data_IF_387293457739
#
_entry.id   IF_387293457739
#
_cell.length_a   1.000
_cell.length_b   1.000
_cell.length_c   1.000
_cell.angle_alpha   90.00
_cell.angle_beta   90.00
_cell.angle_gamma   90.00
#
_symmetry.space_group_name_H-M   'P 1'
#
loop_
_entity.id
_entity.type
_entity.pdbx_description
1 polymer ?
#
# COMPACT_ATOMS: atom_id res chain seq x y z
N UNK A 1 -17.17 -9.77 30.08
CA UNK A 1 -17.46 -8.20 30.26
C UNK A 1 -17.55 -8.14 28.66
N UNK A 2 -18.36 -8.19 27.89
CA UNK A 2 -18.36 -7.98 26.53
C UNK A 2 -18.37 -6.80 26.45
N UNK A 3 -17.38 -5.34 26.00
CA UNK A 3 -17.89 -4.20 25.64
C UNK A 3 -18.14 -4.43 23.70
N UNK A 4 -19.87 -4.09 23.96
CA UNK A 4 -20.08 -3.92 22.87
C UNK A 4 -19.82 -2.95 22.67
N UNK A 5 -18.79 -3.14 21.02
CA UNK A 5 -18.70 -1.53 20.74
C UNK A 5 -19.95 -1.10 19.61
N UNK A 6 -20.27 0.23 19.98
CA UNK A 6 -21.58 0.81 19.34
C UNK A 6 -21.27 0.36 17.42
N UNK A 7 -22.00 0.28 17.10
CA UNK A 7 -22.69 -0.19 15.70
C UNK A 7 -22.84 1.36 15.15
N UNK A 8 -21.65 1.83 14.61
CA UNK A 8 -22.04 2.94 14.57
C UNK A 8 -22.82 3.19 13.19
N UNK A 9 -23.94 4.34 13.73
CA UNK A 9 -24.94 4.42 12.54
C UNK A 9 -24.53 5.49 11.42
N UNK A 10 -23.10 5.73 11.16
CA UNK A 10 -22.39 6.02 9.88
C UNK A 10 -21.87 5.28 9.04
N UNK A 11 -22.10 3.96 9.23
CA UNK A 11 -21.78 2.75 8.00
C UNK A 11 -23.02 2.27 7.22
N UNK A 12 -24.14 3.01 7.78
CA UNK A 12 -25.29 2.74 7.05
C UNK A 12 -25.33 2.96 5.87
N UNK A 13 -24.92 3.74 4.97
CA UNK A 13 -24.93 3.45 3.67
C UNK A 13 -23.83 2.23 2.65
N UNK A 14 -22.73 1.47 3.51
CA UNK A 14 -21.65 0.16 3.13
C UNK A 14 -22.29 -0.77 3.46
N UNK A 15 -22.64 -1.70 2.84
CA UNK A 15 -22.83 -3.14 2.56
C UNK A 15 -21.94 -3.62 3.48
N UNK A 16 -22.44 -5.02 4.15
CA UNK A 16 -21.75 -6.00 4.89
C UNK A 16 -20.50 -5.96 4.72
N UNK A 17 -20.50 -6.58 3.29
CA UNK A 17 -19.43 -7.19 2.19
C UNK A 17 -17.96 -6.06 2.36
N UNK A 18 -18.67 -4.81 2.27
CA UNK A 18 -17.79 -3.38 2.17
C UNK A 18 -17.40 -2.92 3.76
N UNK A 19 -18.07 -2.97 4.42
CA UNK A 19 -17.71 -2.76 5.51
C UNK A 19 -16.60 -3.97 5.92
N UNK A 20 -16.91 -4.81 5.65
CA UNK A 20 -15.83 -6.00 6.48
C UNK A 20 -14.96 -5.99 5.46
N UNK A 21 -14.38 -5.46 4.10
CA UNK A 21 -13.35 -5.10 3.09
C UNK A 21 -12.59 -3.84 4.14
N UNK A 22 -13.56 -2.64 4.67
CA UNK A 22 -13.18 -1.78 5.33
C UNK A 22 -12.23 -1.96 6.05
N UNK A 23 -12.51 -2.94 7.29
CA UNK A 23 -12.22 -3.39 8.35
C UNK A 23 -10.61 -4.78 8.14
N UNK A 24 -10.43 -4.97 7.07
CA UNK A 24 -9.62 -5.31 6.12
C UNK A 24 -8.68 -4.44 6.41
N UNK A 25 -8.89 -3.74 5.35
CA UNK A 25 -7.96 -2.52 5.05
C UNK A 25 -7.38 -1.57 6.29
N UNK A 26 -8.12 -1.03 7.34
CA UNK A 26 -8.10 -0.88 8.57
C UNK A 26 -6.75 -1.37 9.16
N UNK A 27 -6.96 -2.86 9.40
CA UNK A 27 -6.04 -3.96 10.11
C UNK A 27 -4.53 -3.76 9.46
N UNK A 28 -4.68 -4.10 7.92
CA UNK A 28 -3.57 -3.20 7.41
C UNK A 28 -2.30 -1.85 7.77
N UNK A 29 -3.51 -0.93 7.80
CA UNK A 29 -3.13 0.25 7.92
C UNK A 29 -2.29 0.58 9.35
N UNK A 30 -3.02 -0.54 10.70
CA UNK A 30 -2.68 -0.50 11.79
C UNK A 30 -1.25 -1.36 11.96
N UNK A 31 -1.06 -2.52 10.86
CA UNK A 31 0.24 -3.06 11.02
C UNK A 31 1.15 -2.23 10.60
N UNK A 32 0.58 -1.22 9.36
CA UNK A 32 1.68 -0.74 8.77
C UNK A 32 2.14 0.61 9.73
N UNK A 33 1.86 1.14 10.25
CA UNK A 33 1.76 2.09 11.56
C UNK A 33 2.41 1.91 12.52
N UNK A 34 2.04 0.33 13.03
CA UNK A 34 3.27 -0.04 13.69
C UNK A 34 4.75 -0.63 13.11
N UNK A 35 4.21 -0.96 12.25
CA UNK A 35 6.11 -1.25 11.65
C UNK A 35 6.99 0.05 11.16
N UNK A 36 6.25 1.05 10.56
CA UNK A 36 6.66 2.52 10.67
C UNK A 36 7.80 3.14 11.56
N UNK A 37 7.07 2.80 12.69
CA UNK A 37 7.76 3.08 14.13
C UNK A 37 9.02 2.15 14.78
N UNK A 38 9.17 0.90 14.22
CA UNK A 38 9.69 -0.11 14.56
C UNK A 38 11.01 -0.16 13.43
N UNK A 39 10.72 0.34 12.28
CA UNK A 39 11.79 0.85 11.29
C UNK A 39 13.03 1.34 11.47
N UNK A 40 13.93 0.64 12.19
CA UNK A 40 14.95 0.96 13.00
C UNK A 40 16.42 1.40 12.01
N UNK A 41 16.79 0.36 10.93
CA UNK A 41 16.95 0.08 9.87
C UNK A 41 16.94 1.05 8.47
N UNK A 42 16.37 1.66 8.95
CA UNK A 42 15.90 3.15 7.82
C UNK A 42 16.55 4.77 8.62
N UNK A 43 17.20 3.81 9.71
CA UNK A 43 17.74 5.08 10.72
C UNK A 43 19.06 5.04 10.20
N UNK A 44 19.63 3.60 9.77
CA UNK A 44 21.16 3.74 9.23
C UNK A 44 21.36 3.95 7.66
N UNK A 45 20.42 2.99 7.32
CA UNK A 45 20.29 2.80 5.86
C UNK A 45 19.33 3.68 5.37
N UNK A 46 19.49 4.68 4.55
CA UNK A 46 18.11 5.34 3.92
C UNK A 46 18.08 4.61 2.74
N UNK A 47 16.96 4.59 2.16
CA UNK A 47 16.34 3.77 0.92
C UNK A 47 17.51 4.52 -0.57
N UNK A 48 17.34 5.98 -0.30
CA UNK A 48 18.46 6.27 -1.25
C UNK A 48 19.72 6.25 -1.56
N UNK A 49 20.22 5.35 -0.41
CA UNK A 49 21.77 4.85 -0.61
C UNK A 49 21.63 3.83 -1.34
N UNK A 50 20.73 3.28 -1.27
CA UNK A 50 20.49 1.68 -2.03
C UNK A 50 20.86 2.01 -3.66
N UNK A 51 20.14 3.27 -3.96
CA UNK A 51 20.25 3.88 -5.09
C UNK A 51 21.76 4.32 -5.95
N UNK A 52 22.56 4.15 -4.86
CA UNK A 52 23.69 4.92 -5.39
C UNK A 52 24.31 4.05 -6.56
N UNK A 53 25.25 4.51 -7.32
CA UNK A 53 25.76 4.00 -8.57
C UNK A 53 27.28 4.58 -8.16
N UNK A 54 28.48 3.81 -8.43
CA UNK A 54 29.74 3.98 -8.16
C UNK A 54 30.42 4.49 -8.98
N UNK A 55 31.16 5.39 -9.09
CA UNK A 55 31.63 5.35 -10.45
C UNK A 55 33.41 4.91 -10.60
N UNK A 56 33.42 4.41 -11.47
CA UNK A 56 35.14 3.54 -11.74
C UNK A 56 36.25 4.82 -11.92
N UNK A 57 35.76 6.45 -12.33
CA UNK A 57 37.12 6.77 -12.11
C UNK A 57 37.97 7.45 -10.36
N UNK A 58 39.27 6.85 -10.28
CA UNK A 58 39.46 7.24 -8.81
C UNK A 58 39.47 8.47 -8.02
N UNK A 59 39.00 9.08 -9.04
CA UNK A 59 38.91 10.95 -8.52
C UNK A 59 37.80 11.11 -8.00
N UNK A 60 36.34 10.71 -9.12
CA UNK A 60 35.12 10.75 -8.88
C UNK A 60 34.98 10.12 -7.70
N UNK A 61 35.27 8.89 -7.36
CA UNK A 61 35.15 7.65 -6.36
C UNK A 61 35.64 8.32 -4.88
N UNK A 62 36.99 9.42 -5.02
CA UNK A 62 37.65 10.12 -3.73
C UNK A 62 36.29 11.54 -3.70
N UNK A 63 35.68 11.86 -4.27
CA UNK A 63 34.84 13.17 -3.96
C UNK A 63 33.36 12.20 -3.88
N UNK A 64 32.86 11.24 -4.86
CA UNK A 64 31.74 10.53 -3.99
C UNK A 64 32.03 10.14 -2.31
N UNK A 65 32.82 9.49 -1.91
CA UNK A 65 33.37 9.20 -0.88
C UNK A 65 33.38 10.31 0.37
N UNK A 66 33.97 11.52 -0.12
CA UNK A 66 34.13 12.41 0.57
C UNK A 66 32.33 13.45 1.02
N UNK A 67 31.66 12.93 -0.12
CA UNK A 67 30.03 13.88 0.00
C UNK A 67 29.50 12.38 1.25
N UNK A 68 29.26 11.44 0.59
CA UNK A 68 29.05 10.53 1.53
C UNK A 68 29.59 10.44 3.32
N UNK A 69 30.56 10.85 3.18
CA UNK A 69 31.53 10.90 4.54
C UNK A 69 30.35 12.48 5.31
N UNK A 70 30.23 13.60 4.82
CA UNK A 70 29.13 14.62 5.22
C UNK A 70 27.65 14.45 4.68
N UNK A 71 27.33 13.34 4.31
CA UNK A 71 26.00 13.29 3.79
C UNK A 71 25.45 12.17 5.37
N UNK A 72 26.28 11.07 5.36
CA UNK A 72 25.72 10.15 6.27
C UNK A 72 25.28 10.95 7.57
N UNK A 73 25.92 11.71 8.23
CA UNK A 73 25.63 12.41 9.54
C UNK A 73 24.34 13.40 9.50
N UNK A 74 24.61 14.11 8.76
CA UNK A 74 23.24 14.73 8.29
C UNK A 74 21.75 14.11 7.92
N UNK A 75 21.69 13.15 7.29
CA UNK A 75 21.05 11.98 7.40
C UNK A 75 20.33 11.24 8.47
N UNK A 76 21.59 11.24 9.14
CA UNK A 76 20.87 10.20 10.42
C UNK A 76 20.39 11.26 11.33
N UNK A 77 20.70 12.47 11.17
CA UNK A 77 19.95 13.73 12.25
C UNK A 77 18.36 13.75 11.54
N UNK A 78 18.83 13.93 10.74
CA UNK A 78 17.23 14.05 9.55
C UNK A 78 16.04 12.57 10.22
N UNK A 79 16.84 11.80 10.00
CA UNK A 79 15.48 10.45 10.25
C UNK A 79 16.01 10.58 11.28
N UNK A 80 16.47 10.95 12.59
CA UNK A 80 16.06 10.80 13.88
C UNK A 80 15.09 11.75 14.22
N UNK A 81 15.13 12.65 13.93
CA UNK A 81 14.21 14.28 13.78
C UNK A 81 13.05 13.39 13.46
N UNK A 82 12.89 12.73 12.13
CA UNK A 82 11.62 11.85 11.89
C UNK A 82 11.08 11.00 12.44
N UNK A 83 12.01 9.90 13.43
CA UNK A 83 11.58 8.64 13.91
C UNK A 83 10.87 9.54 15.30
N UNK A 84 11.61 10.59 15.72
CA UNK A 84 11.00 11.14 16.84
C UNK A 84 9.62 11.70 16.79
N UNK A 85 9.15 12.11 15.62
CA UNK A 85 7.99 13.24 15.28
C UNK A 85 7.04 11.77 15.05
N UNK A 86 7.31 10.85 14.68
CA UNK A 86 6.69 8.97 14.28
C UNK A 86 5.95 8.79 15.63
N UNK A 87 7.16 8.45 16.49
CA UNK A 87 6.97 8.61 17.62
C UNK A 87 5.96 9.30 18.63
N UNK A 88 6.18 10.47 18.61
CA UNK A 88 5.10 11.49 19.15
C UNK A 88 3.95 11.17 18.85
N UNK A 89 3.77 11.18 17.17
CA UNK A 89 2.76 11.02 16.24
C UNK A 89 1.77 9.74 16.58
N UNK A 90 2.48 8.54 16.80
CA UNK A 90 2.12 7.44 16.81
C UNK A 90 0.76 7.07 17.78
N UNK A 91 0.38 7.41 19.09
CA UNK A 91 -0.44 7.18 19.46
C UNK A 91 -1.71 7.77 19.24
N UNK A 92 -1.79 9.31 18.48
CA UNK A 92 -2.65 9.77 18.32
C UNK A 92 -3.42 9.35 16.59
N UNK A 93 -2.24 8.88 15.77
CA UNK A 93 -2.73 8.04 14.48
C UNK A 93 -2.81 6.60 14.70
N UNK A 94 -2.46 6.01 15.48
CA UNK A 94 -3.03 5.02 15.92
C UNK A 94 -4.40 4.77 16.55
N UNK A 95 -4.71 6.14 17.21
CA UNK A 95 -6.35 5.97 17.96
C UNK A 95 -6.92 6.83 16.49
N UNK A 96 -6.38 7.37 15.65
CA UNK A 96 -7.12 7.97 14.74
C UNK A 96 -7.27 6.90 13.78
N UNK A 97 -6.86 5.76 13.85
CA UNK A 97 -7.49 4.76 12.95
C UNK A 97 -8.41 3.76 13.24
N UNK A 98 -9.18 4.35 14.48
CA UNK A 98 -10.22 3.44 15.17
C UNK A 98 -11.64 4.40 14.94
N UNK A 99 -11.25 5.34 14.46
CA UNK A 99 -12.62 6.42 13.75
C UNK A 99 -12.69 6.15 12.56
N UNK A 100 -13.84 6.12 12.13
CA UNK A 100 -14.26 6.03 10.37
C UNK A 100 -14.42 7.34 9.73
N UNK A 101 -13.47 8.13 8.97
CA UNK A 101 -13.79 8.99 8.42
C UNK A 101 -15.12 9.82 7.55
N UNK A 102 -15.54 10.92 8.66
CA UNK A 102 -17.19 10.96 7.82
C UNK A 102 -17.34 11.37 6.55
N UNK A 103 -16.33 11.89 5.57
CA UNK A 103 -16.14 12.20 4.35
C UNK A 103 -16.17 10.47 3.36
N UNK A 104 -16.19 9.44 3.99
CA UNK A 104 -16.24 8.06 3.77
C UNK A 104 -17.30 8.00 3.14
N UNK A 105 -17.65 7.76 1.42
CA UNK A 105 -18.34 7.15 0.92
C UNK A 105 -18.84 5.51 0.62
N UNK A 106 -20.30 5.37 0.26
CA UNK A 106 -20.19 3.81 -0.75
C UNK A 106 -19.68 4.13 -1.87
N UNK A 107 -19.08 2.90 -2.00
CA UNK A 107 -18.33 2.87 -4.06
C UNK A 107 -19.42 3.31 -4.58
N UNK A 108 -19.08 3.97 -5.75
CA UNK A 108 -20.00 4.53 -6.98
C UNK A 108 -20.46 3.21 -7.54
N UNK A 109 -19.15 2.49 -7.92
CA UNK A 109 -19.22 1.07 -8.90
C UNK A 109 -18.66 0.05 -7.89
N UNK A 110 -19.45 -1.02 -8.12
CA UNK A 110 -19.37 -2.25 -7.09
C UNK A 110 -18.85 -3.35 -7.90
N UNK A 111 -17.77 -2.71 -8.16
CA UNK A 111 -16.35 -3.72 -8.59
C UNK A 111 -15.03 -3.26 -7.76
N UNK A 112 -13.82 -4.36 -7.97
CA UNK A 112 -12.82 -3.79 -6.78
C UNK A 112 -11.98 -2.56 -7.11
N UNK A 113 -12.14 -1.88 -8.39
CA UNK A 113 -11.44 -0.80 -8.61
C UNK A 113 -12.50 0.56 -7.86
N UNK A 114 -13.90 0.16 -7.68
CA UNK A 114 -14.81 1.17 -7.17
C UNK A 114 -14.43 1.16 -5.33
N UNK A 115 -14.02 -0.14 -4.89
CA UNK A 115 -13.96 0.19 -3.05
C UNK A 115 -12.56 0.43 -2.92
N UNK A 116 -11.42 0.22 -4.33
CA UNK A 116 -10.11 0.83 -3.85
C UNK A 116 -10.25 2.21 -3.69
N UNK A 117 -10.53 3.06 -4.70
CA UNK A 117 -10.69 4.35 -4.93
C UNK A 117 -11.71 5.22 -3.97
N UNK A 118 -12.76 4.73 -3.04
CA UNK A 118 -13.33 5.02 -2.19
C UNK A 118 -12.10 4.88 -0.73
N UNK A 119 -11.67 3.92 -0.55
CA UNK A 119 -11.11 3.24 1.03
C UNK A 119 -9.55 3.77 0.72
N UNK A 120 -8.74 3.73 -0.51
CA UNK A 120 -7.24 3.74 0.08
C UNK A 120 -7.16 5.92 0.14
N UNK A 121 -8.11 6.51 -0.35
CA UNK A 121 -7.51 7.64 0.16
C UNK A 121 -7.52 8.37 1.46
N UNK A 122 -8.05 7.57 2.43
CA UNK A 122 -8.06 7.69 3.85
C UNK A 122 -7.17 6.62 4.53
N UNK A 123 -6.74 5.52 3.71
CA UNK A 123 -5.23 4.76 4.33
C UNK A 123 -4.15 4.91 3.60
N UNK A 124 -3.39 5.05 4.58
CA UNK A 124 -1.92 4.51 4.29
C UNK A 124 -1.24 3.44 4.15
N UNK A 125 -1.08 2.63 2.97
CA UNK A 125 -0.76 1.39 2.97
C UNK A 125 0.56 1.50 1.98
N UNK A 126 1.56 0.95 2.28
CA UNK A 126 2.60 0.57 1.05
C UNK A 126 1.83 -0.40 0.25
N UNK A 127 2.56 -0.39 -1.19
CA UNK A 127 2.17 -0.94 -2.11
C UNK A 127 1.92 -2.68 -2.27
N UNK A 128 2.61 -3.40 -1.12
CA UNK A 128 3.51 -4.27 -0.91
C UNK A 128 1.26 -4.90 -0.18
N UNK A 129 1.31 -4.01 0.95
CA UNK A 129 0.15 -4.44 1.58
C UNK A 129 -1.30 -3.91 1.12
N UNK A 130 -1.02 -3.06 -0.09
CA UNK A 130 -2.48 -2.61 -0.87
C UNK A 130 -2.35 -3.93 -1.52
N UNK A 131 -1.70 -4.39 -2.31
CA UNK A 131 -1.82 -6.32 -2.50
C UNK A 131 -2.46 -6.98 -1.68
N UNK A 132 -1.59 -7.27 -0.76
CA UNK A 132 -2.29 -8.39 0.20
C UNK A 132 -3.62 -8.15 0.46
N UNK A 133 -3.99 -6.78 0.98
CA UNK A 133 -5.16 -5.95 1.12
C UNK A 133 -6.26 -6.68 0.28
N UNK A 134 -5.81 -5.94 -0.83
CA UNK A 134 -6.90 -6.05 -2.10
C UNK A 134 -7.05 -8.20 -2.19
N UNK A 135 -6.03 -9.02 -2.06
CA UNK A 135 -5.92 -10.79 -1.76
C UNK A 135 -7.34 -10.93 -0.97
N UNK A 136 -6.89 -10.28 0.36
CA UNK A 136 -8.18 -10.67 1.38
C UNK A 136 -9.77 -9.95 0.62
N UNK A 137 -9.57 -9.15 0.23
CA UNK A 137 -11.42 -8.91 -0.42
C UNK A 137 -11.54 -9.66 -1.69
N UNK A 138 -10.87 -10.27 -1.82
CA UNK A 138 -11.74 -11.10 -3.21
C UNK A 138 -12.26 -12.15 -2.88
N UNK A 139 -11.77 -13.17 -1.58
CA UNK A 139 -13.06 -14.35 -1.36
C UNK A 139 -14.32 -13.42 0.05
N UNK A 140 -13.94 -12.33 -0.03
CA UNK A 140 -15.52 -11.58 0.77
C UNK A 140 -16.16 -11.57 -0.36
N UNK A 141 -15.65 -10.72 -1.48
CA UNK A 141 -16.44 -9.74 -2.02
C UNK A 141 -17.58 -11.19 -3.35
N UNK A 142 -16.18 -11.77 -3.47
CA UNK A 142 -16.52 -12.68 -4.40
C UNK A 142 -16.44 -14.79 -4.34
N UNK A 143 -16.06 -14.71 -3.22
CA UNK A 143 -16.35 -16.15 -2.93
C UNK A 143 -14.82 -16.85 -2.46
N UNK A 144 -14.92 -17.83 -1.97
CA UNK A 144 -13.17 -18.61 -1.52
C UNK A 144 -13.00 -19.63 -3.27
N UNK A 145 -13.94 -19.60 -3.88
CA UNK A 145 -13.46 -20.25 -5.29
C UNK A 145 -12.61 -19.65 -6.40
N UNK A 146 -13.39 -18.02 -6.36
CA UNK A 146 -12.95 -16.99 -6.91
C UNK A 146 -11.82 -16.82 -6.71
N UNK A 147 -11.20 -16.49 -5.33
CA UNK A 147 -9.89 -16.10 -4.45
C UNK A 147 -8.83 -17.11 -4.84
N UNK A 148 -9.19 -18.55 -5.12
CA UNK A 148 -8.01 -19.55 -5.59
C UNK A 148 -7.67 -19.21 -6.88
N UNK A 149 -8.80 -18.64 -7.65
CA UNK A 149 -7.87 -18.36 -9.42
C UNK A 149 -7.29 -16.93 -9.40
N UNK A 150 -8.02 -16.41 -8.77
CA UNK A 150 -7.66 -14.61 -8.80
C UNK A 150 -7.00 -13.98 -7.92
N UNK A 151 -5.74 -13.75 -7.82
CA UNK A 151 -5.14 -13.12 -7.22
C UNK A 151 -4.56 -11.71 -7.71
N UNK A 152 -4.74 -10.70 -7.00
CA UNK A 152 -3.72 -9.36 -7.87
C UNK A 152 -2.44 -9.59 -7.34
N UNK A 153 -2.03 -10.26 -6.60
CA UNK A 153 -0.26 -10.52 -6.68
C UNK A 153 -0.11 -11.19 -8.00
N UNK A 154 -0.76 -12.37 -8.42
CA UNK A 154 -0.51 -13.41 -9.90
C UNK A 154 -0.28 -12.06 -11.10
N UNK A 155 -1.64 -10.96 -10.59
CA UNK A 155 -1.36 -10.27 -11.61
C UNK A 155 -0.50 -9.17 -12.10
N UNK A 156 -0.15 -8.91 -10.93
CA UNK A 156 0.94 -7.57 -10.72
C UNK A 156 2.29 -8.29 -11.42
N UNK A 157 2.72 -9.79 -10.93
CA UNK A 157 3.82 -10.45 -11.42
C UNK A 157 3.79 -10.21 -12.49
N UNK A 158 2.82 -11.10 -13.36
CA UNK A 158 2.54 -10.85 -14.88
C UNK A 158 2.61 -9.74 -15.38
N UNK A 159 2.45 -8.35 -15.12
CA UNK A 159 2.24 -6.80 -15.31
C UNK A 159 3.92 -6.23 -15.31
N UNK A 160 4.23 -6.95 -14.13
CA UNK A 160 5.35 -6.46 -14.05
C UNK A 160 6.86 -7.47 -14.90
N UNK A 161 6.02 -8.95 -15.04
CA UNK A 161 7.39 -9.13 -16.66
C UNK A 161 7.13 -8.63 -17.62
N UNK A 162 5.86 -8.27 -18.22
CA UNK A 162 5.86 -7.83 -19.51
C UNK A 162 5.98 -6.41 -19.52
N UNK A 163 5.98 -5.34 -18.56
CA UNK A 163 6.74 -4.18 -18.74
C UNK A 163 8.32 -3.96 -18.96
N UNK A 164 8.99 -5.50 -18.21
CA UNK A 164 10.33 -5.95 -18.12
C UNK A 164 10.78 -5.89 -19.65
N UNK A 165 9.82 -6.56 -20.09
CA UNK A 165 10.29 -7.43 -21.20
C UNK A 165 10.12 -6.16 -22.56
N UNK A 166 9.50 -5.30 -22.58
CA UNK A 166 8.98 -4.29 -23.20
C UNK A 166 9.95 -3.25 -23.18
N UNK A 167 10.51 -2.81 -22.06
CA UNK A 167 11.34 -2.10 -21.53
C UNK A 167 12.69 -2.32 -22.23
N UNK A 168 13.15 -3.77 -22.14
CA UNK A 168 14.29 -4.84 -22.74
C UNK A 168 14.07 -4.55 -23.94
N UNK A 169 13.20 -4.60 -24.80
CA UNK A 169 12.98 -4.23 -26.55
C UNK A 169 12.88 -3.11 -27.21
N UNK A 170 12.10 -2.15 -26.29
CA UNK A 170 12.17 -0.64 -26.82
C UNK A 170 13.38 0.04 -26.65
N UNK A 171 14.21 -0.10 -25.66
CA UNK A 171 15.09 0.47 -25.54
C UNK A 171 14.93 2.62 -25.27
N UNK A 172 13.56 2.60 -24.82
CA UNK A 172 13.03 4.10 -23.97
C UNK A 172 12.75 3.60 -22.62
N UNK A 173 13.84 4.48 -21.77
CA UNK A 173 13.35 4.18 -20.69
C UNK A 173 11.95 4.98 -20.13
N UNK A 174 11.20 4.21 -19.79
CA UNK A 174 9.95 3.84 -18.57
C UNK A 174 9.64 5.16 -18.76
N UNK A 175 9.47 6.32 -19.06
CA UNK A 175 8.75 7.37 -18.54
C UNK A 175 7.27 7.72 -18.28
N UNK A 176 6.80 6.44 -19.08
CA UNK A 176 4.92 6.89 -19.37
C UNK A 176 4.22 5.47 -18.67
N UNK A 177 4.75 4.37 -18.23
CA UNK A 177 4.19 2.93 -17.83
C UNK A 177 3.90 3.30 -16.47
N UNK A 178 2.19 3.61 -16.79
CA UNK A 178 1.05 3.52 -15.75
C UNK A 178 2.07 2.43 -15.20
N UNK A 179 1.49 2.96 -13.71
CA UNK A 179 1.92 1.68 -12.64
C UNK A 179 1.43 0.34 -13.03
N UNK A 180 1.81 -0.64 -13.07
CA UNK A 180 1.54 -1.98 -13.37
C UNK A 180 0.60 -2.69 -12.73
N UNK A 181 0.85 -2.17 -10.96
CA UNK A 181 -0.33 -2.65 -9.93
C UNK A 181 -1.91 -1.46 -10.00
N UNK A 182 -1.87 -0.48 -11.25
CA UNK A 182 -3.26 -0.16 -11.33
C UNK A 182 -3.55 -0.80 -12.88
N UNK A 183 -2.89 -1.48 -13.21
CA UNK A 183 -3.36 -2.27 -14.95
C UNK A 183 -3.53 -3.61 -14.02
N UNK A 184 -2.97 -4.16 -13.17
CA UNK A 184 -3.16 -5.54 -12.53
C UNK A 184 -4.49 -5.31 -11.64
N UNK A 185 -4.78 -4.15 -11.02
CA UNK A 185 -5.51 -4.28 -10.40
C UNK A 185 -7.19 -4.11 -11.02
N UNK A 186 -6.97 -3.26 -12.12
CA UNK A 186 -8.12 -2.78 -13.54
C UNK A 186 -8.31 -4.78 -14.18
N UNK A 187 -7.37 -4.90 -14.62
CA UNK A 187 -7.77 -5.95 -15.24
C UNK A 187 -8.24 -7.26 -14.37
N UNK A 188 -7.59 -7.33 -13.30
CA UNK A 188 -8.51 -8.12 -11.97
C UNK A 188 -10.05 -7.78 -11.72
N UNK A 189 -10.29 -6.95 -11.78
CA UNK A 189 -11.59 -5.98 -11.87
C UNK A 189 -12.56 -6.47 -13.12
N UNK A 190 -12.21 -6.39 -14.04
CA UNK A 190 -12.46 -6.68 -15.12
C UNK A 190 -13.02 -8.61 -15.55
N UNK A 191 -12.30 -9.31 -14.83
CA UNK A 191 -12.44 -10.75 -14.48
C UNK A 191 -12.75 -11.32 -13.32
N UNK A 192 -13.06 -10.36 -12.38
CA UNK A 192 -13.88 -10.74 -11.35
C UNK A 192 -15.66 -10.20 -11.34
N UNK A 193 -15.90 -8.88 -12.12
CA UNK A 193 -17.11 -8.46 -12.79
C UNK A 193 -17.16 -7.72 -11.72
N UNK A 194 -18.94 -7.54 -11.51
CA UNK A 194 -19.33 -7.26 -10.52
C UNK A 194 -19.43 -8.02 -9.27
N UNK A 195 -20.03 -7.32 -8.00
CA UNK A 195 -20.24 -8.22 -6.71
C UNK A 195 -21.63 -8.18 -6.40
N UNK A 196 -22.45 -8.76 -5.76
CA UNK A 196 -23.71 -8.91 -5.33
C UNK A 196 -23.88 -7.40 -4.56
N UNK A 197 -23.20 -7.33 -3.47
CA UNK A 197 -23.13 -6.56 -1.96
C UNK A 197 -23.55 -7.48 -0.67
N UNK A 198 -23.60 -8.77 -1.07
CA UNK A 198 -23.87 -9.43 0.05
C UNK A 198 -22.78 -10.61 0.04
N UNK A 199 -22.24 -10.61 1.39
CA UNK A 199 -21.41 -11.82 1.74
C UNK A 199 -21.94 -13.25 1.12
N UNK A 200 -20.30 -14.01 0.14
CA UNK A 200 -20.55 -15.20 -0.40
C UNK A 200 -20.22 -15.71 0.72
N UNK A 201 -20.31 -16.46 1.57
CA UNK A 201 -19.84 -17.67 2.08
C UNK A 201 -19.88 -19.08 2.17
#
# INVERSE_FOLDING_TARGET
MTLLIPHNKHVGLLSEAESACFDIARRYHRRRLVADVVDVKALFWPRNLKRLSWSNDGSRFIVQCLVLTVYLPLNFIFQLLKSAQNILLFPFRFAASWLTPGSLHAPGEKNLVGLYNAFFPFLRLSPEDAVACIDEWVPVLYGPAKAKVHRLARYVDDERIKQMKIAQQSGVMAASFRSYRAIARERLSKDLGHYTGSRQD
#
